data_IF_102324718236
#
_entry.id   IF_102324718236
#
_cell.length_a   1.000
_cell.length_b   1.000
_cell.length_c   1.000
_cell.angle_alpha   90.00
_cell.angle_beta   90.00
_cell.angle_gamma   90.00
#
_symmetry.space_group_name_H-M   'P 1'
#
loop_
_entity.id
_entity.type
_entity.pdbx_description
1 polymer ?
#
# COMPACT_ATOMS: atom_id res chain seq x y z
N UNK A 1 25.25 5.31 61.53
CA UNK A 1 24.37 4.82 60.19
C UNK A 1 23.54 4.61 60.02
N UNK A 2 21.99 5.02 60.94
CA UNK A 2 20.47 4.75 60.13
C UNK A 2 20.77 6.33 59.32
N UNK A 3 21.38 7.51 59.52
CA UNK A 3 21.03 8.53 58.45
C UNK A 3 21.77 8.07 57.03
N UNK A 4 22.48 7.02 56.57
CA UNK A 4 23.08 7.26 55.31
C UNK A 4 22.27 6.14 54.47
N UNK A 5 21.61 5.34 55.31
CA UNK A 5 20.78 4.27 54.33
C UNK A 5 19.07 5.78 53.65
N UNK A 6 18.48 6.38 54.91
CA UNK A 6 17.83 7.07 54.46
C UNK A 6 18.21 8.02 52.86
N UNK A 7 19.47 8.79 52.84
CA UNK A 7 19.94 9.03 51.81
C UNK A 7 20.59 8.60 50.52
N UNK A 8 21.13 7.41 50.60
CA UNK A 8 20.54 6.16 49.53
C UNK A 8 19.29 5.83 49.16
N UNK A 9 18.34 6.05 49.76
CA UNK A 9 17.12 5.65 49.05
C UNK A 9 16.60 7.01 48.49
N UNK A 10 16.74 7.75 49.14
CA UNK A 10 16.33 9.23 48.57
C UNK A 10 17.21 9.61 47.63
N UNK A 11 17.98 9.18 46.85
CA UNK A 11 18.53 9.24 45.67
C UNK A 11 18.57 8.18 44.48
N UNK A 12 18.04 6.61 44.57
CA UNK A 12 18.13 5.88 43.99
C UNK A 12 16.23 6.66 44.04
N UNK A 13 15.30 6.69 44.67
CA UNK A 13 13.89 7.35 44.17
C UNK A 13 14.00 8.66 43.59
N UNK A 14 14.95 9.59 43.67
CA UNK A 14 15.02 11.10 42.71
C UNK A 14 15.93 10.38 41.20
N UNK A 15 16.38 9.31 41.40
CA UNK A 15 17.15 8.42 40.14
C UNK A 15 16.24 8.06 38.79
N UNK A 16 15.01 7.20 40.07
CA UNK A 16 14.01 7.01 38.87
C UNK A 16 12.80 7.64 38.62
N UNK A 17 12.74 8.82 39.65
CA UNK A 17 12.10 9.87 38.99
C UNK A 17 12.55 11.10 38.06
N UNK A 18 13.59 11.26 37.58
CA UNK A 18 14.32 11.74 37.03
C UNK A 18 14.29 11.26 35.22
N UNK A 19 14.62 9.65 35.54
CA UNK A 19 14.61 9.00 34.19
C UNK A 19 13.26 9.30 33.51
N UNK A 20 12.16 9.58 33.70
CA UNK A 20 11.05 9.31 33.45
C UNK A 20 10.38 10.81 33.53
N UNK A 21 11.00 11.18 32.53
CA UNK A 21 10.01 12.96 32.61
C UNK A 21 10.46 13.99 31.69
N UNK A 22 11.50 13.57 30.97
CA UNK A 22 12.76 14.26 30.00
C UNK A 22 12.28 14.21 28.97
N UNK A 23 12.48 15.31 28.03
CA UNK A 23 12.65 15.51 26.68
C UNK A 23 13.08 14.18 26.11
N UNK A 24 14.36 13.35 26.65
CA UNK A 24 15.24 12.48 26.48
C UNK A 24 14.22 11.15 26.17
N UNK A 25 12.94 11.23 26.99
CA UNK A 25 11.99 10.07 26.99
C UNK A 25 11.51 9.40 25.66
N UNK A 26 11.70 10.73 24.63
CA UNK A 26 10.49 10.56 23.17
C UNK A 26 11.82 10.28 22.38
N UNK A 27 11.19 9.63 21.52
CA UNK A 27 11.88 9.49 20.53
C UNK A 27 10.98 10.05 19.18
N UNK A 28 11.40 10.47 18.47
CA UNK A 28 10.25 10.67 16.76
C UNK A 28 11.10 9.45 15.97
N UNK A 29 9.88 8.88 15.25
CA UNK A 29 9.42 7.91 14.52
C UNK A 29 9.05 8.38 13.01
N UNK A 30 9.73 8.24 11.98
CA UNK A 30 9.20 8.64 10.53
C UNK A 30 8.94 7.41 9.99
N UNK A 31 7.61 7.30 9.70
CA UNK A 31 6.67 6.42 8.90
C UNK A 31 6.66 6.88 7.82
N UNK A 32 6.70 6.27 6.39
CA UNK A 32 6.01 6.24 5.23
C UNK A 32 4.41 6.12 5.08
N UNK A 33 3.40 6.85 4.67
CA UNK A 33 2.14 5.79 4.67
C UNK A 33 1.68 6.16 3.15
N UNK A 34 2.54 5.75 2.46
CA UNK A 34 2.04 5.43 0.63
C UNK A 34 0.98 4.11 1.56
N UNK A 35 0.07 4.70 0.50
CA UNK A 35 -0.79 3.55 -0.24
C UNK A 35 -1.82 3.67 -1.47
N UNK A 36 -1.74 2.39 -1.98
CA UNK A 36 -2.66 1.90 -2.89
C UNK A 36 -3.72 0.91 -2.88
N UNK A 37 -4.95 2.08 -2.48
CA UNK A 37 -6.48 1.08 -2.95
C UNK A 37 -7.09 0.99 -4.17
N UNK A 38 -6.73 -0.37 -4.68
CA UNK A 38 -7.43 -0.90 -5.93
C UNK A 38 -8.77 -0.82 -5.83
N UNK A 39 -9.54 -0.57 -6.81
CA UNK A 39 -11.03 -0.47 -6.48
C UNK A 39 -11.19 -2.29 -7.32
N UNK A 40 -10.87 -1.55 -8.52
CA UNK A 40 -11.00 -2.58 -9.63
C UNK A 40 -9.39 -2.33 -10.58
N UNK A 41 -8.72 -3.56 -11.14
CA UNK A 41 -7.90 -3.54 -11.89
C UNK A 41 -7.88 -5.00 -12.83
N UNK A 42 -7.86 -4.59 -14.22
CA UNK A 42 -7.89 -5.99 -14.65
C UNK A 42 -6.51 -5.63 -16.06
N UNK A 43 -6.23 -6.39 -16.93
CA UNK A 43 -5.13 -6.37 -17.89
C UNK A 43 -5.09 -8.21 -18.24
N UNK A 44 -4.49 -7.83 -19.64
CA UNK A 44 -4.18 -9.66 -20.40
C UNK A 44 -3.55 -10.10 -19.97
N UNK A 45 -1.97 -9.71 -19.68
CA UNK A 45 -1.41 -10.77 -19.34
C UNK A 45 -1.30 -11.10 -17.59
N UNK A 46 -2.28 -10.56 -17.32
CA UNK A 46 -3.01 -11.30 -15.87
C UNK A 46 -3.51 -12.41 -15.61
N UNK A 47 -4.56 -12.19 -16.85
CA UNK A 47 -5.16 -13.65 -17.42
C UNK A 47 -5.05 -14.44 -17.87
N UNK A 48 -3.48 -14.33 -18.83
CA UNK A 48 -2.74 -15.57 -19.25
C UNK A 48 -2.05 -16.05 -18.10
N UNK A 49 -1.75 -15.53 -16.90
CA UNK A 49 -0.64 -15.92 -16.14
C UNK A 49 -1.41 -16.54 -15.15
N UNK A 50 -2.97 -16.20 -14.88
CA UNK A 50 -3.54 -16.41 -13.66
C UNK A 50 -4.59 -18.06 -14.55
N UNK A 51 -4.59 -18.16 -15.87
CA UNK A 51 -4.70 -19.56 -16.79
C UNK A 51 -3.65 -20.58 -16.58
N UNK A 52 -2.52 -20.02 -16.70
CA UNK A 52 -1.44 -20.70 -16.61
C UNK A 52 -0.73 -21.27 -15.20
N UNK A 53 -1.14 -21.16 -14.36
CA UNK A 53 -1.01 -20.78 -12.83
C UNK A 53 -1.92 -22.14 -12.49
N UNK A 54 -3.57 -21.47 -12.71
CA UNK A 54 -4.69 -22.29 -12.32
C UNK A 54 -4.30 -23.82 -13.43
N UNK A 55 -4.10 -24.00 -14.16
CA UNK A 55 -3.50 -25.31 -14.78
C UNK A 55 -2.53 -25.93 -14.12
N UNK A 56 -1.40 -25.24 -13.90
CA UNK A 56 0.01 -26.04 -13.20
C UNK A 56 -0.51 -26.35 -11.93
N UNK A 57 -1.35 -25.50 -11.02
CA UNK A 57 -1.44 -25.99 -9.51
C UNK A 57 -2.67 -27.11 -9.10
N UNK A 58 -3.31 -27.48 -10.92
CA UNK A 58 -4.73 -28.33 -10.57
C UNK A 58 -6.10 -27.73 -9.75
N UNK A 59 -5.94 -26.09 -10.02
CA UNK A 59 -7.26 -25.37 -9.23
C UNK A 59 -8.47 -25.55 -9.85
N UNK A 60 -8.87 -26.27 -10.71
CA UNK A 60 -9.85 -25.86 -11.28
C UNK A 60 -11.43 -25.70 -10.75
N UNK A 61 -11.43 -25.69 -9.51
CA UNK A 61 -13.27 -25.91 -8.56
C UNK A 61 -12.68 -24.49 -7.37
N UNK A 62 -12.62 -23.21 -7.97
CA UNK A 62 -12.86 -22.13 -7.48
C UNK A 62 -12.17 -20.79 -6.88
N UNK A 63 -12.13 -20.08 -7.14
CA UNK A 63 -10.99 -18.71 -6.86
C UNK A 63 -12.19 -17.55 -6.86
N UNK A 64 -11.95 -16.64 -6.18
CA UNK A 64 -12.28 -15.87 -5.47
C UNK A 64 -11.34 -14.54 -5.95
N UNK A 65 -11.93 -13.61 -6.80
CA UNK A 65 -11.22 -12.57 -7.32
C UNK A 65 -12.07 -11.18 -6.84
N UNK A 66 -10.67 -10.71 -5.67
CA UNK A 66 -10.91 -9.36 -4.88
C UNK A 66 -10.22 -8.27 -5.76
N UNK A 67 -10.99 -7.25 -6.26
CA UNK A 67 -10.46 -6.26 -6.95
C UNK A 67 -9.89 -6.24 -8.10
N UNK A 68 -9.71 -7.76 -9.08
CA UNK A 68 -9.63 -7.83 -9.69
C UNK A 68 -10.86 -8.18 -10.83
N UNK A 69 -11.20 -7.73 -11.98
CA UNK A 69 -12.04 -8.32 -12.96
C UNK A 69 -11.66 -8.99 -14.03
N UNK A 70 -11.51 -10.50 -14.50
CA UNK A 70 -10.91 -10.96 -15.81
C UNK A 70 -11.67 -10.66 -17.08
N UNK A 71 -10.89 -10.64 -17.96
CA UNK A 71 -11.45 -10.15 -19.17
C UNK A 71 -11.87 -11.28 -20.02
N UNK A 72 -11.11 -12.74 -19.75
CA UNK A 72 -11.34 -14.01 -20.24
C UNK A 72 -12.27 -14.25 -19.59
N UNK A 73 -12.97 -14.78 -20.64
CA UNK A 73 -14.66 -15.74 -20.36
C UNK A 73 -14.46 -17.10 -19.09
N UNK A 74 -13.40 -17.52 -19.14
CA UNK A 74 -13.59 -18.83 -18.87
C UNK A 74 -12.85 -18.80 -17.23
N UNK A 75 -12.02 -17.36 -16.98
CA UNK A 75 -12.04 -17.28 -15.66
C UNK A 75 -13.21 -16.71 -15.17
N UNK A 76 -13.80 -16.00 -15.44
CA UNK A 76 -15.59 -15.27 -14.92
C UNK A 76 -16.12 -16.94 -15.11
N UNK A 77 -16.17 -17.94 -15.42
CA UNK A 77 -16.97 -19.28 -15.42
C UNK A 77 -16.81 -19.84 -14.00
N UNK A 78 -15.43 -19.33 -13.51
CA UNK A 78 -14.88 -20.01 -12.27
C UNK A 78 -15.00 -19.79 -11.16
N UNK A 79 -15.62 -18.53 -11.04
CA UNK A 79 -15.65 -17.18 -10.02
C UNK A 79 -17.18 -17.33 -8.83
N UNK A 80 -16.85 -18.69 -8.68
CA UNK A 80 -18.07 -19.52 -7.94
C UNK A 80 -17.77 -19.57 -6.02
N UNK A 81 -18.55 -18.59 -5.06
CA UNK A 81 -18.66 -18.82 -3.44
C UNK A 81 -17.61 -19.71 -2.84
N UNK A 82 -16.61 -19.68 -3.06
CA UNK A 82 -15.78 -20.35 -2.44
C UNK A 82 -14.74 -19.62 -1.96
N UNK A 83 -14.71 -19.41 -0.47
CA UNK A 83 -13.52 -18.61 0.23
C UNK A 83 -12.00 -19.13 0.25
N UNK A 84 -11.75 -20.11 -0.51
CA UNK A 84 -10.68 -21.05 -0.09
C UNK A 84 -9.41 -20.64 -1.06
N UNK A 85 -9.35 -20.15 -1.97
CA UNK A 85 -8.91 -19.90 -2.50
C UNK A 85 -8.91 -17.83 -3.03
N UNK A 86 -7.98 -17.22 -2.96
CA UNK A 86 -8.43 -15.36 -3.38
C UNK A 86 -7.20 -15.33 -4.58
N UNK A 87 -7.83 -14.66 -5.43
CA UNK A 87 -6.87 -13.77 -6.35
C UNK A 87 -7.22 -12.41 -6.06
N UNK A 88 -6.37 -11.58 -6.26
CA UNK A 88 -6.47 -10.35 -5.19
C UNK A 88 -5.06 -9.12 -6.83
N UNK A 89 -5.51 -7.89 -6.23
CA UNK A 89 -4.64 -6.76 -7.02
C UNK A 89 -4.00 -6.27 -5.95
N UNK A 90 -2.72 -6.36 -5.46
CA UNK A 90 -1.90 -5.01 -4.79
C UNK A 90 -1.34 -4.11 -5.87
N UNK A 91 -1.65 -2.82 -4.90
CA UNK A 91 -0.78 -1.63 -5.26
C UNK A 91 0.43 -1.57 -4.49
N UNK A 92 1.47 -0.79 -5.07
CA UNK A 92 2.71 -0.37 -4.34
C UNK A 92 2.76 0.88 -5.05
N UNK A 93 4.01 1.58 -4.07
CA UNK A 93 4.35 3.31 -5.08
C UNK A 93 5.97 2.83 -4.65
N UNK A 94 6.91 3.18 -6.11
CA UNK A 94 8.02 2.86 -6.16
C UNK A 94 8.74 4.46 -5.85
N UNK A 95 9.77 4.03 -5.24
CA UNK A 95 10.88 4.95 -5.01
C UNK A 95 10.74 6.46 -5.59
N UNK A 96 10.43 6.42 -7.38
CA UNK A 96 10.77 7.40 -8.43
C UNK A 96 9.71 8.46 -7.84
N UNK A 97 10.21 9.91 -8.21
CA UNK A 97 9.16 10.96 -7.67
C UNK A 97 9.16 11.39 -9.92
N UNK A 98 9.11 10.87 -10.44
CA UNK A 98 9.13 11.18 -11.67
C UNK A 98 9.45 10.04 -12.64
N UNK A 99 8.83 9.03 -13.52
CA UNK A 99 7.45 9.39 -13.34
C UNK A 99 7.04 8.78 -11.81
N UNK A 100 5.75 9.31 -11.58
CA UNK A 100 5.13 8.72 -10.70
C UNK A 100 4.56 7.33 -10.45
N UNK A 101 5.19 6.27 -9.96
CA UNK A 101 4.96 5.14 -10.73
C UNK A 101 4.76 4.40 -9.37
N UNK A 102 3.41 3.65 -9.86
CA UNK A 102 2.80 2.65 -9.23
C UNK A 102 2.96 1.16 -9.99
N UNK A 103 3.11 0.32 -9.26
CA UNK A 103 3.26 -1.05 -9.41
C UNK A 103 1.70 -1.79 -9.13
N UNK A 104 1.25 -2.37 -9.54
CA UNK A 104 0.01 -3.11 -9.39
C UNK A 104 0.70 -4.51 -9.92
N UNK A 105 -0.01 -5.74 -8.43
CA UNK A 105 0.31 -7.04 -8.76
C UNK A 105 -0.71 -8.05 -8.57
N UNK A 106 -0.81 -9.04 -9.20
CA UNK A 106 -1.79 -10.05 -9.15
C UNK A 106 -0.98 -11.12 -8.15
N UNK A 107 -1.91 -11.04 -7.08
CA UNK A 107 -1.86 -12.03 -5.54
C UNK A 107 -2.33 -13.17 -5.76
N UNK A 108 -1.83 -14.37 -5.37
CA UNK A 108 -2.34 -15.31 -5.38
C UNK A 108 -2.11 -15.90 -3.83
N UNK A 109 -3.50 -16.06 -3.05
CA UNK A 109 -3.48 -16.30 -1.62
C UNK A 109 -4.36 -18.04 -1.15
N UNK A 110 -3.84 -18.70 -1.15
CA UNK A 110 -3.97 -20.16 -0.89
C UNK A 110 -4.67 -20.16 0.70
N UNK A 111 -4.93 -19.41 1.44
CA UNK A 111 -5.49 -18.96 2.81
C UNK A 111 -5.89 -17.86 3.09
N UNK A 112 -7.33 -17.81 3.45
CA UNK A 112 -8.07 -16.56 3.59
C UNK A 112 -7.67 -15.85 4.90
N UNK A 113 -6.98 -16.54 5.60
CA UNK A 113 -6.47 -15.65 7.16
C UNK A 113 -4.99 -15.84 7.55
N UNK A 114 -4.39 -16.04 6.02
CA UNK A 114 -3.08 -15.31 6.38
C UNK A 114 -2.65 -14.72 4.87
N UNK A 115 -3.30 -13.52 4.85
CA UNK A 115 -2.90 -12.26 4.16
C UNK A 115 -1.28 -12.23 3.99
N UNK A 116 -0.48 -12.66 4.50
CA UNK A 116 1.37 -12.34 4.36
C UNK A 116 1.65 -13.51 3.69
N UNK A 117 1.28 -14.67 2.97
CA UNK A 117 2.16 -15.64 2.33
C UNK A 117 1.66 -15.37 0.90
N UNK A 118 0.94 -14.45 0.58
CA UNK A 118 0.43 -14.90 -0.78
C UNK A 118 1.59 -14.78 -2.11
N UNK A 119 1.58 -15.43 -3.12
CA UNK A 119 2.21 -15.21 -4.36
C UNK A 119 1.98 -14.62 -5.24
N UNK A 120 2.74 -13.71 -5.61
CA UNK A 120 2.62 -12.81 -6.65
C UNK A 120 2.81 -13.74 -8.52
N UNK A 121 1.90 -13.62 -9.13
CA UNK A 121 1.74 -14.21 -10.62
C UNK A 121 2.48 -13.55 -11.36
N UNK A 122 1.85 -12.20 -11.36
CA UNK A 122 2.05 -10.97 -12.66
C UNK A 122 2.29 -9.52 -11.89
N UNK A 123 3.05 -8.74 -12.84
CA UNK A 123 2.86 -7.60 -12.13
C UNK A 123 2.43 -6.80 -13.24
N UNK A 124 2.13 -5.46 -13.27
CA UNK A 124 2.23 -4.08 -14.41
C UNK A 124 2.29 -2.50 -13.55
N UNK A 125 3.42 -1.85 -14.43
CA UNK A 125 3.56 -0.62 -13.37
C UNK A 125 2.74 -0.08 -14.78
N UNK A 126 2.42 1.42 -13.69
CA UNK A 126 1.62 3.08 -14.02
C UNK A 126 2.44 3.60 -13.63
N UNK A 127 2.75 4.25 -14.99
CA UNK A 127 3.89 5.80 -14.68
C UNK A 127 2.90 6.71 -15.18
N UNK A 128 2.82 7.56 -13.93
CA UNK A 128 1.95 8.63 -14.25
C UNK A 128 3.03 10.22 -14.84
N UNK A 129 3.10 11.09 -15.73
CA UNK A 129 3.83 12.24 -15.68
C UNK A 129 3.49 13.44 -15.97
N UNK A 130 4.18 14.24 -15.09
CA UNK A 130 3.61 15.66 -15.09
C UNK A 130 3.12 15.68 -14.13
N UNK A 131 2.93 14.79 -12.62
CA UNK A 131 2.44 14.34 -11.61
C UNK A 131 2.78 15.92 -10.71
N UNK A 132 2.46 17.28 -10.54
CA UNK A 132 3.41 18.33 -9.70
C UNK A 132 2.76 19.31 -8.98
N UNK A 133 1.26 18.66 -8.41
CA UNK A 133 0.34 19.31 -7.47
C UNK A 133 -0.15 18.15 -6.66
N UNK A 134 -0.42 18.18 -5.43
CA UNK A 134 -0.91 17.24 -4.45
C UNK A 134 -2.04 16.14 -5.21
N UNK A 135 -2.87 16.60 -5.47
CA UNK A 135 -4.05 16.00 -6.61
C UNK A 135 -3.66 15.07 -7.97
N UNK A 136 -2.25 15.71 -8.44
CA UNK A 136 -1.90 15.23 -9.10
C UNK A 136 -2.61 15.96 -10.75
N UNK A 137 -3.50 16.97 -10.65
CA UNK A 137 -4.52 16.85 -11.52
C UNK A 137 -3.88 17.90 -13.27
N UNK A 138 -2.46 18.14 -12.72
CA UNK A 138 -1.85 18.19 -14.08
C UNK A 138 -0.78 16.98 -14.63
N UNK A 139 -1.48 15.99 -14.74
CA UNK A 139 -0.99 14.60 -15.09
C UNK A 139 -0.87 15.16 -16.60
N UNK A 140 -0.12 15.03 -17.47
CA UNK A 140 0.03 15.00 -18.83
C UNK A 140 -0.05 13.73 -19.39
N UNK A 141 0.76 12.36 -19.19
CA UNK A 141 0.65 11.20 -19.88
C UNK A 141 0.47 9.81 -18.85
N UNK A 142 -0.42 9.19 -18.85
CA UNK A 142 0.32 7.88 -18.52
C UNK A 142 0.77 6.22 -18.98
N UNK A 143 1.90 6.03 -18.64
CA UNK A 143 2.63 4.66 -19.39
C UNK A 143 1.84 3.42 -18.56
N UNK A 144 1.49 2.58 -18.88
CA UNK A 144 1.04 1.30 -18.50
C UNK A 144 1.61 0.42 -19.78
N UNK A 145 2.57 -0.45 -18.64
CA UNK A 145 4.01 -1.10 -19.04
C UNK A 145 4.27 -2.59 -18.03
N UNK A 146 4.13 -3.83 -19.02
CA UNK A 146 5.44 -4.73 -17.99
C UNK A 146 6.72 -4.99 -17.60
N UNK A 147 7.12 -5.17 -16.78
CA UNK A 147 8.53 -5.65 -16.13
C UNK A 147 9.45 -5.51 -17.74
N UNK A 148 9.53 -5.93 -18.34
CA UNK A 148 10.02 -6.50 -19.32
C UNK A 148 9.88 -5.57 -20.76
N UNK A 149 9.15 -4.50 -21.01
CA UNK A 149 8.57 -4.19 -22.18
C UNK A 149 8.37 -4.52 -22.78
N UNK A 150 7.72 -5.83 -22.77
CA UNK A 150 6.99 -6.58 -23.93
C UNK A 150 6.15 -5.62 -24.25
N UNK A 151 4.80 -5.01 -23.48
CA UNK A 151 3.65 -4.37 -23.42
C UNK A 151 3.93 -3.34 -23.18
N UNK A 152 3.52 -2.11 -23.65
CA UNK A 152 3.71 -1.11 -23.01
C UNK A 152 2.63 0.00 -24.32
N UNK A 153 1.73 0.73 -23.36
CA UNK A 153 0.74 1.52 -24.17
C UNK A 153 1.01 2.85 -23.37
N UNK A 154 0.92 3.78 -24.32
CA UNK A 154 0.86 5.55 -23.87
C UNK A 154 -0.03 6.16 -23.94
N UNK A 155 -0.69 6.05 -22.84
CA UNK A 155 -1.93 7.34 -23.01
C UNK A 155 -1.76 8.82 -22.72
N UNK A 156 -2.57 9.31 -23.41
CA UNK A 156 -2.32 10.68 -23.86
C UNK A 156 -3.71 10.95 -22.76
N UNK A 157 -3.64 12.49 -22.49
CA UNK A 157 -4.41 13.40 -21.97
C UNK A 157 -6.53 13.41 -22.27
N UNK A 158 -7.03 12.69 -21.60
CA UNK A 158 -8.31 12.12 -22.05
C UNK A 158 -8.79 10.95 -22.55
N UNK A 159 -7.11 10.36 -22.43
CA UNK A 159 -7.42 8.66 -22.05
C UNK A 159 -7.40 7.73 -20.88
N UNK A 160 -7.30 8.59 -19.96
CA UNK A 160 -7.64 8.66 -17.93
C UNK A 160 -8.01 9.36 -17.57
N UNK A 161 -8.51 9.28 -16.73
CA UNK A 161 -9.15 10.15 -15.35
C UNK A 161 -7.93 10.70 -14.33
N UNK A 162 -7.94 11.53 -13.73
CA UNK A 162 -7.47 12.19 -12.40
C UNK A 162 -8.85 12.74 -11.46
N UNK A 163 -9.09 11.96 -10.48
CA UNK A 163 -10.50 12.02 -10.00
C UNK A 163 -10.25 12.78 -8.05
N UNK A 164 -10.89 12.96 -7.41
CA UNK A 164 -10.94 13.36 -6.17
C UNK A 164 -10.85 11.84 -5.85
N UNK A 165 -10.09 11.80 -4.59
CA UNK A 165 -9.73 9.98 -4.28
C UNK A 165 -11.62 9.74 -3.63
N UNK A 166 -11.96 8.68 -3.42
CA UNK A 166 -13.29 8.25 -2.46
C UNK A 166 -12.74 8.30 -1.27
N UNK A 167 -12.04 7.62 -0.81
CA UNK A 167 -10.80 7.73 0.65
C UNK A 167 -10.45 9.15 1.18
N UNK A 168 -10.42 9.69 2.55
CA UNK A 168 -10.04 10.46 3.13
C UNK A 168 -8.42 10.03 2.93
N UNK A 169 -7.64 11.23 3.23
CA UNK A 169 -5.80 10.42 3.04
C UNK A 169 -5.75 10.06 4.40
N UNK A 170 -4.88 8.80 4.48
CA UNK A 170 -5.03 8.02 5.47
C UNK A 170 -3.56 8.55 6.46
N UNK A 171 -4.00 8.71 7.69
CA UNK A 171 -2.94 8.73 8.73
C UNK A 171 -2.79 7.89 9.70
N UNK A 172 -1.50 7.26 10.63
CA UNK A 172 -1.82 6.68 11.36
C UNK A 172 -1.97 6.98 12.75
N UNK A 173 -1.40 8.03 13.08
CA UNK A 173 -1.29 8.76 14.32
C UNK A 173 -0.86 7.93 15.75
N UNK A 174 0.11 7.06 15.68
CA UNK A 174 0.63 6.20 16.38
C UNK A 174 1.59 6.65 17.45
N UNK A 175 1.04 7.73 18.08
CA UNK A 175 2.30 7.91 19.12
C UNK A 175 1.43 9.70 19.31
N UNK A 176 2.02 10.20 19.94
CA UNK A 176 2.34 12.36 20.58
C UNK A 176 2.78 13.00 19.52
N UNK A 177 2.24 14.27 18.82
CA UNK A 177 2.23 15.06 18.31
C UNK A 177 3.03 15.13 17.25
N UNK A 178 1.85 13.95 16.48
CA UNK A 178 2.27 13.42 15.31
C UNK A 178 2.04 14.83 13.66
N UNK A 179 3.19 14.91 13.40
CA UNK A 179 3.13 15.67 12.31
C UNK A 179 2.76 15.14 10.74
N UNK A 180 2.10 15.26 9.86
CA UNK A 180 1.33 14.58 8.79
C UNK A 180 2.38 15.60 7.47
N UNK A 181 2.85 14.91 6.61
CA UNK A 181 3.62 15.69 5.06
C UNK A 181 2.71 14.51 4.42
N UNK A 182 1.55 15.72 3.62
CA UNK A 182 1.00 14.69 2.93
C UNK A 182 1.41 15.03 1.67
N UNK A 183 1.66 14.65 0.29
CA UNK A 183 2.66 14.69 -0.65
C UNK A 183 1.77 14.40 -2.03
N UNK A 184 1.28 13.49 -1.71
CA UNK A 184 -0.17 13.13 -2.94
C UNK A 184 -1.20 12.31 -2.43
N UNK A 185 -2.45 12.75 -3.24
CA UNK A 185 -3.58 12.40 -2.77
C UNK A 185 -4.69 12.47 -4.05
N UNK A 186 -4.72 11.48 -4.89
CA UNK A 186 -6.01 11.38 -5.91
C UNK A 186 -6.38 10.02 -6.35
N UNK A 187 -7.73 9.84 -7.60
CA UNK A 187 -7.92 8.60 -8.19
C UNK A 187 -7.56 8.78 -9.23
N UNK A 188 -6.80 7.44 -9.36
CA UNK A 188 -6.32 7.42 -11.25
C UNK A 188 -7.19 6.16 -11.66
N UNK A 189 -8.31 6.68 -12.76
CA UNK A 189 -9.06 6.05 -13.49
C UNK A 189 -8.86 5.88 -15.04
N UNK A 190 -8.71 4.98 -15.45
CA UNK A 190 -8.58 4.21 -17.05
C UNK A 190 -8.95 3.00 -17.10
N UNK A 191 -10.17 3.19 -18.05
CA UNK A 191 -11.16 2.07 -18.92
C UNK A 191 -10.51 2.04 -20.49
N UNK A 192 -10.34 1.10 -20.86
CA UNK A 192 -9.43 0.88 -21.84
C UNK A 192 -10.00 -0.83 -21.98
N UNK A 193 -10.07 -1.67 -23.11
CA UNK A 193 -10.88 -2.83 -23.74
C UNK A 193 -9.53 -3.61 -23.46
N UNK A 194 -8.46 -3.49 -23.20
CA UNK A 194 -7.00 -3.89 -23.08
C UNK A 194 -6.70 -4.12 -21.52
N UNK A 195 -7.32 -3.32 -20.50
CA UNK A 195 -7.19 -2.81 -19.03
C UNK A 195 -7.88 -2.19 -18.86
N UNK A 196 -8.49 -1.93 -17.53
CA UNK A 196 -8.77 -1.28 -16.52
C UNK A 196 -7.93 -1.03 -15.64
N UNK A 197 -7.87 0.23 -15.06
CA UNK A 197 -7.42 0.82 -13.55
C UNK A 197 -8.62 1.68 -12.71
N UNK A 198 -8.77 1.32 -11.83
CA UNK A 198 -9.65 2.34 -10.88
C UNK A 198 -8.59 2.38 -9.67
N UNK A 199 -8.08 2.93 -9.32
CA UNK A 199 -7.68 3.05 -7.71
C UNK A 199 -7.47 4.21 -7.38
N UNK A 200 -7.69 4.57 -5.95
CA UNK A 200 -7.18 6.02 -5.24
C UNK A 200 -5.33 5.30 -4.63
N UNK A 201 -4.77 7.15 -4.68
CA UNK A 201 -3.47 6.29 -4.54
C UNK A 201 -2.90 7.95 -3.63
N UNK A 202 -2.38 7.36 -2.51
CA UNK A 202 -1.63 8.76 -1.93
C UNK A 202 -0.34 8.07 -1.44
N UNK A 203 0.32 9.30 -1.19
CA UNK A 203 1.86 9.27 -0.45
C UNK A 203 1.81 10.13 0.22
N UNK A 204 2.65 9.90 1.40
CA UNK A 204 2.98 10.56 2.34
C UNK A 204 3.96 10.33 3.51
N UNK A 205 4.10 10.99 4.50
CA UNK A 205 5.12 10.92 5.28
C UNK A 205 4.30 11.34 6.82
N UNK A 206 4.08 10.62 7.81
CA UNK A 206 4.24 10.90 9.37
C UNK A 206 4.99 10.48 9.94
N UNK A 207 5.60 11.64 11.01
CA UNK A 207 6.15 11.95 11.93
C UNK A 207 5.63 12.37 13.16
N UNK A 208 5.64 10.97 14.32
CA UNK A 208 5.35 11.04 15.71
C UNK A 208 6.56 10.64 16.56
N UNK A 209 5.89 11.29 17.80
CA UNK A 209 6.95 11.43 18.97
C UNK A 209 6.28 9.95 19.81
N UNK A 210 7.20 9.08 20.08
CA UNK A 210 7.06 7.43 20.96
C UNK A 210 7.50 7.53 22.05
N UNK A 211 7.16 6.99 23.20
CA UNK A 211 7.85 6.86 24.20
C UNK A 211 8.46 5.63 24.29
N UNK A 212 9.75 5.93 24.96
CA UNK A 212 11.04 4.83 25.26
C UNK A 212 9.82 3.20 26.14
N UNK A 213 10.05 2.25 25.82
CA UNK A 213 9.56 1.47 26.40
C UNK A 213 9.96 0.97 27.89
N UNK A 214 11.28 1.70 27.94
CA UNK A 214 12.10 1.66 29.63
C UNK A 214 11.07 2.50 30.41
N UNK A 215 10.41 3.28 29.92
CA UNK A 215 9.59 4.68 31.24
C UNK A 215 8.06 4.23 31.05
N UNK A 216 7.37 2.98 29.97
CA UNK A 216 5.85 2.29 30.22
C UNK A 216 6.01 1.82 31.48
N UNK A 217 6.82 1.33 32.23
CA UNK A 217 7.31 0.32 33.21
C UNK A 217 7.68 1.05 34.42
N UNK A 218 8.02 2.34 34.78
CA UNK A 218 8.46 2.88 36.09
C UNK A 218 6.89 4.05 36.32
#
# INVERSE_FOLDING_TARGET
MKLFCCVLLCFWAAYSLEGCGSQYDYYTVKNNIDRVVVKSASWKSADSALLEFIKKENLYDAYYFRNYTPLSSELKTKSEDSLSNVVLVSGTLNKSNEPFSISLSIVFDGNPNDYYNGRTLNSILVEIYGCRDFNCKNAQKVIVRNDDYSDVKLLNKGEFEILDPSTSFYSREDGYDCDVTKQYHFRLKIEKKEFLFDMDVQKGDEECQQRDIKCIFC
#
